data_IF_244801667387
#
_entry.id   IF_244801667387
#
_cell.length_a   1.000
_cell.length_b   1.000
_cell.length_c   1.000
_cell.angle_alpha   90.00
_cell.angle_beta   90.00
_cell.angle_gamma   90.00
#
_symmetry.space_group_name_H-M   'P 1'
#
loop_
_entity.id
_entity.type
_entity.pdbx_description
1 polymer ?
#
# COMPACT_ATOMS: atom_id res chain seq x y z
N UNK A 1 69.76 -7.78 -11.07
CA UNK A 1 68.42 -6.96 -11.19
C UNK A 1 67.55 -7.87 -11.31
N UNK A 2 66.53 -8.63 -11.17
CA UNK A 2 65.73 -9.17 -11.51
C UNK A 2 64.29 -9.23 -10.22
N UNK A 3 63.70 -8.39 -10.61
CA UNK A 3 61.94 -8.46 -10.26
C UNK A 3 61.20 -9.33 -10.54
N UNK A 4 61.11 -9.90 -9.10
CA UNK A 4 59.84 -10.91 -8.63
C UNK A 4 58.33 -9.80 -9.11
N UNK A 5 57.54 -10.31 -10.08
CA UNK A 5 56.04 -9.51 -9.22
C UNK A 5 55.15 -10.93 -8.80
N UNK A 6 54.58 -10.50 -7.74
CA UNK A 6 54.01 -11.31 -7.45
C UNK A 6 52.42 -11.14 -7.27
N UNK A 7 51.50 -12.01 -8.01
CA UNK A 7 50.00 -11.41 -8.14
C UNK A 7 49.34 -12.53 -6.93
N UNK A 8 48.52 -11.57 -6.15
CA UNK A 8 48.79 -11.68 -5.52
C UNK A 8 46.45 -11.68 -5.76
N UNK A 9 46.21 -13.05 -5.79
CA UNK A 9 44.87 -13.23 -6.03
C UNK A 9 43.65 -13.25 -4.77
N UNK A 10 42.67 -12.19 -4.92
CA UNK A 10 41.86 -12.13 -3.87
C UNK A 10 40.47 -12.71 -4.69
N UNK A 11 40.79 -13.82 -3.55
CA UNK A 11 39.23 -14.52 -3.35
C UNK A 11 38.02 -13.92 -2.83
N UNK A 12 37.06 -13.36 -3.80
CA UNK A 12 36.00 -12.73 -3.00
C UNK A 12 35.01 -14.24 -2.44
N UNK A 13 35.01 -14.33 -1.49
CA UNK A 13 33.79 -15.04 -0.38
C UNK A 13 32.72 -14.63 -0.74
N UNK A 14 31.73 -15.33 -1.65
CA UNK A 14 30.31 -14.55 -1.74
C UNK A 14 29.55 -15.04 -0.53
N UNK A 15 29.18 -13.82 0.13
CA UNK A 15 28.86 -14.43 1.36
C UNK A 15 27.47 -15.22 1.33
N UNK A 16 27.18 -16.54 1.10
CA UNK A 16 25.73 -17.28 0.81
C UNK A 16 24.78 -16.55 1.42
N UNK A 17 23.46 -15.77 1.66
CA UNK A 17 22.82 -15.33 2.23
C UNK A 17 21.67 -16.27 2.12
N UNK A 18 21.55 -17.25 3.27
CA UNK A 18 20.41 -17.80 3.61
C UNK A 18 19.31 -17.12 4.23
N UNK A 19 18.61 -17.80 3.62
CA UNK A 19 16.73 -17.08 4.43
C UNK A 19 16.41 -18.11 5.18
N UNK A 20 15.85 -17.33 6.07
CA UNK A 20 15.32 -17.75 7.70
C UNK A 20 14.32 -19.17 6.63
N UNK A 21 14.23 -19.61 7.98
CA UNK A 21 13.25 -21.24 7.76
C UNK A 21 11.94 -20.74 7.71
N UNK A 22 11.50 -20.62 6.77
CA UNK A 22 9.91 -20.43 6.38
C UNK A 22 9.18 -21.55 6.72
N UNK A 23 8.81 -21.72 7.81
CA UNK A 23 7.80 -22.86 8.00
C UNK A 23 5.74 -22.39 7.94
N UNK A 24 4.89 -23.19 7.05
CA UNK A 24 3.73 -22.48 6.86
C UNK A 24 2.86 -23.85 7.62
N UNK A 25 1.89 -23.10 8.24
CA UNK A 25 0.55 -23.69 8.23
C UNK A 25 -0.13 -24.14 7.32
N UNK A 26 -0.52 -24.96 6.57
CA UNK A 26 -1.12 -25.81 5.87
C UNK A 26 -2.39 -26.40 5.56
N UNK A 27 -3.24 -26.49 7.21
CA UNK A 27 -4.11 -27.28 7.18
C UNK A 27 -5.51 -26.71 6.96
N UNK A 28 -5.48 -25.24 6.93
CA UNK A 28 -6.37 -24.73 5.90
C UNK A 28 -6.53 -24.70 4.09
N UNK A 29 -5.44 -25.39 3.97
CA UNK A 29 -4.88 -25.47 2.28
C UNK A 29 -5.32 -27.10 1.75
N UNK A 30 -6.23 -26.70 0.90
CA UNK A 30 -6.95 -27.70 -0.14
C UNK A 30 -6.11 -27.62 -1.46
N UNK A 31 -5.52 -28.45 -2.11
CA UNK A 31 -5.32 -28.69 -3.48
C UNK A 31 -6.42 -28.75 -4.60
N UNK A 32 -6.29 -28.21 -5.57
CA UNK A 32 -7.19 -28.03 -6.52
C UNK A 32 -6.51 -28.12 -8.21
N UNK A 33 -6.97 -28.27 -8.76
CA UNK A 33 -6.71 -28.62 -10.24
C UNK A 33 -6.33 -27.03 -10.89
N UNK A 34 -5.58 -26.85 -11.17
CA UNK A 34 -5.13 -24.89 -11.49
C UNK A 34 -4.50 -23.93 -10.64
N UNK A 35 -4.70 -24.54 -9.42
CA UNK A 35 -4.75 -23.47 -8.35
C UNK A 35 -3.74 -24.45 -6.48
N UNK A 36 -2.50 -24.05 -6.89
CA UNK A 36 -1.75 -24.91 -6.05
C UNK A 36 -0.75 -24.53 -5.05
N UNK A 37 -0.59 -25.00 -3.63
CA UNK A 37 0.56 -24.33 -3.01
C UNK A 37 1.55 -25.53 -2.71
N UNK A 38 2.87 -25.14 -2.48
CA UNK A 38 3.74 -26.17 -1.89
C UNK A 38 5.06 -25.66 -1.18
N UNK A 39 5.42 -26.03 0.26
CA UNK A 39 6.14 -25.65 0.74
C UNK A 39 7.53 -26.57 0.57
N UNK A 40 8.23 -26.29 0.10
CA UNK A 40 10.02 -26.70 0.50
C UNK A 40 10.81 -26.15 -0.05
N UNK A 41 12.41 -26.96 0.86
CA UNK A 41 13.08 -25.72 0.85
C UNK A 41 13.16 -24.21 0.91
N UNK A 42 12.95 -24.23 2.62
CA UNK A 42 12.41 -22.21 3.25
C UNK A 42 11.55 -21.78 2.73
N UNK A 43 10.74 -22.51 1.32
CA UNK A 43 10.42 -21.84 -0.17
C UNK A 43 8.68 -22.01 -0.06
N UNK A 44 7.45 -21.14 0.40
CA UNK A 44 6.34 -21.55 -0.07
C UNK A 44 6.20 -21.25 -1.47
N UNK A 45 5.85 -22.22 -2.38
CA UNK A 45 5.35 -21.75 -4.03
C UNK A 45 4.09 -21.86 -3.84
N UNK A 46 3.39 -20.73 -4.67
CA UNK A 46 1.94 -20.81 -5.01
C UNK A 46 1.63 -20.27 -6.67
N UNK A 47 1.15 -21.36 -7.61
CA UNK A 47 0.96 -21.91 -8.86
C UNK A 47 -0.41 -21.87 -8.98
N UNK A 48 -1.04 -20.95 -10.08
CA UNK A 48 -2.21 -21.04 -10.39
C UNK A 48 -2.74 -20.66 -11.74
N UNK A 49 -3.64 -21.26 -12.19
CA UNK A 49 -4.03 -20.78 -13.96
C UNK A 49 -4.39 -19.19 -13.96
N UNK A 50 -3.70 -18.48 -14.57
CA UNK A 50 -4.22 -17.07 -14.95
C UNK A 50 -5.26 -17.41 -16.08
N UNK A 51 -5.26 -15.96 -16.98
CA UNK A 51 -6.21 -15.48 -17.95
C UNK A 51 -5.77 -16.35 -19.11
N UNK A 52 -6.01 -16.19 -20.22
CA UNK A 52 -5.84 -16.71 -21.91
C UNK A 52 -4.71 -17.65 -21.57
N UNK A 53 -4.76 -18.70 -20.91
CA UNK A 53 -3.89 -20.05 -20.97
C UNK A 53 -2.52 -19.62 -20.44
N UNK A 54 -2.71 -18.72 -19.64
CA UNK A 54 -1.41 -18.51 -18.33
C UNK A 54 -1.15 -19.35 -16.88
N UNK A 55 0.29 -19.54 -16.74
CA UNK A 55 0.07 -19.92 -15.16
C UNK A 55 0.64 -18.33 -14.55
N UNK A 56 0.57 -18.31 -13.76
CA UNK A 56 1.53 -18.20 -12.98
C UNK A 56 2.10 -18.53 -11.80
N UNK A 57 3.17 -17.93 -11.26
CA UNK A 57 4.22 -18.47 -10.24
C UNK A 57 4.69 -17.79 -8.86
N UNK A 58 4.16 -17.66 -7.53
CA UNK A 58 4.48 -16.41 -6.74
C UNK A 58 5.40 -17.61 -5.42
N UNK A 59 6.53 -17.34 -5.79
CA UNK A 59 7.82 -17.96 -4.48
C UNK A 59 7.72 -16.84 -2.89
N UNK A 60 7.93 -17.40 -2.22
CA UNK A 60 8.41 -16.07 -0.94
C UNK A 60 9.07 -17.40 0.04
N UNK A 61 9.99 -16.21 0.40
CA UNK A 61 11.04 -16.51 1.30
C UNK A 61 10.93 -15.80 2.53
N UNK A 62 11.76 -15.80 3.56
CA UNK A 62 11.95 -15.22 4.24
C UNK A 62 13.07 -14.68 4.96
N UNK A 63 13.11 -13.20 5.13
CA UNK A 63 14.66 -12.80 5.19
C UNK A 63 15.08 -11.62 6.68
N UNK A 64 15.82 -11.95 7.10
CA UNK A 64 15.41 -11.18 8.63
C UNK A 64 14.17 -10.57 8.78
N UNK A 65 12.89 -11.79 9.37
CA UNK A 65 11.60 -11.56 9.40
C UNK A 65 10.53 -10.71 8.64
N UNK A 66 11.33 -10.49 7.33
CA UNK A 66 10.66 -9.74 6.27
C UNK A 66 10.29 -10.73 5.21
N UNK A 67 8.64 -10.95 4.94
CA UNK A 67 8.61 -11.62 3.87
C UNK A 67 8.84 -11.09 2.13
N UNK A 68 9.53 -12.01 1.48
CA UNK A 68 10.34 -11.66 0.49
C UNK A 68 10.04 -12.38 -0.68
N UNK A 69 9.01 -11.92 -1.61
CA UNK A 69 8.72 -12.41 -2.82
C UNK A 69 10.44 -12.87 -3.51
N UNK A 70 10.94 -14.32 -3.19
CA UNK A 70 12.07 -14.60 -4.08
C UNK A 70 11.62 -14.41 -5.61
N UNK A 71 10.63 -14.92 -6.31
CA UNK A 71 10.11 -14.60 -7.47
C UNK A 71 8.95 -14.48 -7.89
N UNK A 72 8.30 -13.44 -8.97
CA UNK A 72 7.24 -13.53 -9.27
C UNK A 72 7.41 -13.85 -10.69
N UNK A 73 6.40 -14.96 -11.34
CA UNK A 73 6.83 -15.28 -13.19
C UNK A 73 5.34 -15.77 -13.05
N UNK A 74 5.41 -15.33 -14.83
CA UNK A 74 4.49 -16.00 -15.58
C UNK A 74 5.04 -17.08 -16.78
N UNK A 75 4.33 -17.75 -17.40
CA UNK A 75 4.10 -18.83 -18.65
C UNK A 75 2.91 -18.73 -19.66
N UNK A 76 2.85 -19.16 -20.73
CA UNK A 76 2.21 -20.35 -21.30
C UNK A 76 2.36 -21.50 -20.59
N UNK A 77 1.25 -21.92 -20.75
CA UNK A 77 0.94 -23.74 -20.12
C UNK A 77 1.85 -24.10 -21.31
N UNK A 78 2.78 -25.09 -20.23
CA UNK A 78 3.34 -25.92 -20.98
C UNK A 78 4.77 -25.32 -21.71
N UNK A 79 5.24 -23.83 -21.47
CA UNK A 79 6.09 -22.93 -21.77
C UNK A 79 7.19 -22.33 -21.12
N UNK A 80 7.99 -21.66 -21.34
CA UNK A 80 8.94 -21.32 -20.03
C UNK A 80 8.73 -20.25 -18.95
N UNK A 81 9.54 -20.43 -18.13
CA UNK A 81 8.82 -19.10 -17.14
C UNK A 81 9.71 -18.29 -17.03
N UNK A 82 9.11 -17.01 -17.18
CA UNK A 82 9.40 -15.66 -18.07
C UNK A 82 9.13 -14.84 -16.20
N UNK A 83 10.51 -14.61 -15.34
CA UNK A 83 10.61 -13.71 -14.06
C UNK A 83 10.33 -12.51 -14.60
N UNK A 84 9.19 -11.79 -13.63
CA UNK A 84 8.68 -10.21 -13.60
C UNK A 84 9.51 -9.51 -12.87
N UNK A 85 9.95 -10.57 -11.37
CA UNK A 85 10.09 -9.63 -10.10
C UNK A 85 11.01 -11.00 -9.87
N UNK A 86 12.05 -10.18 -8.88
CA UNK A 86 12.61 -11.42 -7.70
C UNK A 86 13.47 -10.78 -6.52
N UNK A 87 13.40 -11.01 -5.40
CA UNK A 87 13.91 -10.69 -4.38
C UNK A 87 13.23 -9.31 -3.89
N UNK A 88 11.91 -9.15 -4.17
CA UNK A 88 11.36 -7.78 -4.19
C UNK A 88 10.65 -8.14 -2.48
N UNK A 89 9.94 -6.64 -2.09
CA UNK A 89 8.82 -6.87 -1.01
C UNK A 89 7.93 -5.86 -0.70
N UNK A 90 7.01 -5.87 -0.24
CA UNK A 90 5.50 -5.37 0.54
C UNK A 90 6.66 -4.07 0.98
N UNK A 91 6.40 -2.75 0.15
CA UNK A 91 6.01 -1.71 0.97
C UNK A 91 4.88 -0.91 1.38
N UNK A 92 4.75 -0.75 2.58
CA UNK A 92 3.42 0.11 2.87
C UNK A 92 4.12 1.01 3.74
N UNK A 93 3.17 2.33 3.81
CA UNK A 93 3.51 3.81 4.53
C UNK A 93 1.82 3.61 4.71
N UNK A 94 2.20 4.16 5.75
CA UNK A 94 0.25 4.71 7.10
C UNK A 94 1.12 6.35 7.48
N UNK A 95 0.14 7.29 7.17
CA UNK A 95 -0.06 7.92 7.79
C UNK A 95 -1.54 8.29 8.76
N UNK A 96 -1.07 8.37 9.82
CA UNK A 96 -2.50 8.27 10.69
C UNK A 96 -2.59 9.82 11.66
N UNK A 97 -3.77 10.15 11.75
CA UNK A 97 -4.07 11.64 12.08
C UNK A 97 -5.09 11.47 13.48
N UNK A 98 -5.93 12.31 14.25
CA UNK A 98 -6.75 12.19 15.47
C UNK A 98 -8.01 12.73 14.45
N UNK A 99 -9.26 11.66 14.64
CA UNK A 99 -10.02 11.90 14.15
C UNK A 99 -10.90 12.67 14.86
N UNK A 100 -11.53 14.32 14.35
CA UNK A 100 -12.40 15.34 15.35
C UNK A 100 -13.89 15.01 14.66
N UNK A 101 -14.83 14.81 15.42
CA UNK A 101 -16.31 15.13 15.22
C UNK A 101 -16.43 17.11 15.19
N UNK A 102 -17.61 17.56 14.30
CA UNK A 102 -17.55 18.68 13.37
C UNK A 102 -18.59 19.40 14.00
N UNK A 103 -18.43 20.66 14.09
CA UNK A 103 -19.22 21.65 14.62
C UNK A 103 -20.90 21.30 14.00
N UNK A 104 -20.65 20.47 12.60
CA UNK A 104 -22.21 20.78 11.80
C UNK A 104 -22.69 19.39 12.64
N UNK A 105 -21.59 18.08 13.52
CA UNK A 105 -22.57 16.75 14.01
C UNK A 105 -23.38 17.65 15.52
N UNK A 106 -22.11 18.40 16.42
CA UNK A 106 -22.44 18.51 17.56
C UNK A 106 -23.17 19.64 17.66
N UNK A 107 -23.95 20.62 16.83
CA UNK A 107 -24.59 21.91 16.86
C UNK A 107 -26.12 21.32 17.19
N UNK A 108 -26.48 19.97 16.26
CA UNK A 108 -27.49 19.47 16.31
C UNK A 108 -28.22 18.83 17.26
N UNK A 109 -26.98 18.11 18.25
CA UNK A 109 -27.47 17.16 19.21
C UNK A 109 -27.56 18.50 20.51
N UNK A 110 -26.46 19.96 20.44
CA UNK A 110 -27.14 20.56 21.68
C UNK A 110 -27.71 21.46 21.76
N UNK A 111 -28.47 22.02 20.16
CA UNK A 111 -29.82 22.09 20.05
C UNK A 111 -31.02 21.09 20.43
N UNK A 112 -31.06 20.03 20.57
CA UNK A 112 -32.02 19.38 21.14
C UNK A 112 -31.80 18.54 22.37
N UNK A 113 -30.89 19.36 23.14
CA UNK A 113 -30.39 19.30 24.84
C UNK A 113 -29.71 18.32 25.07
N UNK A 114 -28.93 17.17 24.30
CA UNK A 114 -27.82 16.77 24.25
C UNK A 114 -26.92 16.56 25.13
N UNK A 115 -26.45 16.22 25.80
CA UNK A 115 -25.26 16.33 26.35
C UNK A 115 -23.86 16.10 25.70
N UNK A 116 -22.56 16.65 25.31
CA UNK A 116 -21.74 16.35 24.36
C UNK A 116 -20.71 15.44 25.36
N UNK A 117 -20.80 14.40 25.81
CA UNK A 117 -20.35 13.70 27.07
C UNK A 117 -19.30 12.91 25.84
N UNK A 118 -18.23 12.14 26.39
CA UNK A 118 -16.94 11.27 25.48
C UNK A 118 -17.52 10.30 25.02
N UNK A 119 -18.71 9.90 25.52
CA UNK A 119 -19.29 8.53 24.60
C UNK A 119 -19.79 9.07 23.33
N UNK A 120 -20.71 10.07 23.84
CA UNK A 120 -21.40 10.42 22.59
C UNK A 120 -20.57 10.86 21.56
N UNK A 121 -19.19 11.36 21.53
CA UNK A 121 -18.55 12.20 21.02
C UNK A 121 -17.90 10.47 20.23
N UNK A 122 -17.59 9.67 20.88
CA UNK A 122 -16.83 8.52 20.53
C UNK A 122 -18.12 7.49 19.18
N UNK A 123 -18.85 7.93 19.60
CA UNK A 123 -20.35 7.13 18.46
C UNK A 123 -20.68 8.60 17.52
N UNK A 124 -20.29 9.60 17.44
CA UNK A 124 -20.27 10.53 16.27
C UNK A 124 -18.94 10.81 15.48
N UNK A 125 -18.16 11.18 15.80
CA UNK A 125 -17.12 11.33 15.69
C UNK A 125 -16.60 10.64 13.80
N UNK A 126 -16.97 9.66 13.47
CA UNK A 126 -16.78 8.27 12.86
C UNK A 126 -17.74 8.85 11.69
N UNK A 127 -18.51 10.00 11.71
CA UNK A 127 -19.23 10.44 10.53
C UNK A 127 -19.13 11.95 10.17
N UNK A 128 -18.11 12.02 10.37
CA UNK A 128 -17.43 13.42 10.10
C UNK A 128 -16.64 13.29 8.89
N UNK A 129 -17.44 14.14 7.97
CA UNK A 129 -17.49 14.26 6.30
C UNK A 129 -15.79 15.24 5.96
N UNK A 130 -16.20 16.12 6.59
CA UNK A 130 -15.29 17.55 6.50
C UNK A 130 -14.18 17.35 7.65
N UNK A 131 -13.37 16.16 8.37
CA UNK A 131 -12.82 16.20 9.38
C UNK A 131 -11.07 16.14 8.41
N UNK A 132 -10.68 16.91 7.98
CA UNK A 132 -8.83 16.78 7.40
C UNK A 132 -8.16 16.40 8.50
N UNK A 133 -7.36 15.32 8.84
CA UNK A 133 -6.92 15.31 9.91
C UNK A 133 -5.35 15.18 9.75
N UNK A 134 -4.78 15.23 8.68
CA UNK A 134 -3.27 15.89 8.51
C UNK A 134 -3.60 16.78 8.31
N UNK A 135 -4.07 17.83 7.98
CA UNK A 135 -4.07 19.64 7.44
C UNK A 135 -3.64 19.85 8.55
N UNK A 136 -2.44 20.47 9.00
CA UNK A 136 -1.97 20.82 10.07
C UNK A 136 -1.11 22.45 9.54
N UNK A 137 -1.42 23.57 10.60
CA UNK A 137 -2.20 23.74 11.80
C UNK A 137 -3.61 23.49 11.59
N UNK A 138 -4.10 23.46 10.22
CA UNK A 138 -5.67 23.49 10.21
C UNK A 138 -6.38 24.67 10.95
N UNK A 139 -6.07 25.63 10.84
CA UNK A 139 -6.56 27.46 11.39
C UNK A 139 -7.51 27.51 10.63
N UNK A 140 -7.65 27.57 9.68
CA UNK A 140 -8.86 27.43 8.52
C UNK A 140 -10.26 27.18 8.84
N UNK A 141 -11.33 27.98 8.76
CA UNK A 141 -12.41 27.28 8.84
C UNK A 141 -13.20 27.17 7.68
N UNK A 142 -13.38 25.73 8.25
CA UNK A 142 -14.22 24.52 6.90
C UNK A 142 -15.91 25.28 6.49
N UNK A 143 -16.22 24.37 5.54
CA UNK A 143 -17.24 25.06 4.52
C UNK A 143 -18.31 24.29 6.10
N UNK A 144 -19.94 25.16 5.90
CA UNK A 144 -21.18 24.50 6.57
C UNK A 144 -20.86 24.33 8.04
N UNK A 145 -20.09 24.88 8.87
CA UNK A 145 -19.89 24.73 10.33
C UNK A 145 -19.19 23.31 10.11
N UNK A 146 -18.18 22.65 9.47
CA UNK A 146 -17.83 21.29 9.38
C UNK A 146 -16.53 21.74 10.05
N UNK A 147 -16.00 22.87 10.36
CA UNK A 147 -14.69 22.76 11.87
C UNK A 147 -14.59 22.44 12.96
N UNK A 148 -13.88 21.55 13.35
CA UNK A 148 -13.96 21.19 14.78
C UNK A 148 -14.02 22.03 15.51
N UNK A 149 -14.58 22.01 16.97
CA UNK A 149 -14.86 23.59 17.91
C UNK A 149 -13.31 23.66 18.32
N UNK A 150 -12.96 25.11 18.50
CA UNK A 150 -11.71 26.05 18.43
C UNK A 150 -11.13 25.16 19.94
N UNK A 151 -11.81 25.07 21.12
CA UNK A 151 -11.91 25.20 22.30
C UNK A 151 -11.79 24.13 22.20
N UNK A 152 -11.52 23.10 21.58
CA UNK A 152 -12.26 21.45 22.04
C UNK A 152 -13.61 21.13 22.52
N UNK A 153 -13.79 20.07 22.84
CA UNK A 153 -15.26 19.62 23.20
C UNK A 153 -15.14 18.46 24.22
N UNK A 154 -16.11 18.01 25.68
CA UNK A 154 -15.37 17.14 26.44
C UNK A 154 -13.61 16.39 26.51
N UNK A 155 -13.44 14.88 25.23
CA UNK A 155 -12.29 14.45 25.32
C UNK A 155 -11.41 15.10 24.09
N UNK A 156 -12.28 15.48 23.30
CA UNK A 156 -11.71 16.14 21.61
C UNK A 156 -10.43 17.65 21.72
N UNK A 157 -9.28 17.07 21.40
CA UNK A 157 -8.79 18.83 21.85
C UNK A 157 -9.27 19.93 20.78
N UNK A 158 -8.84 20.89 20.80
CA UNK A 158 -9.64 21.74 19.84
C UNK A 158 -8.90 21.98 18.96
N UNK A 159 -8.71 23.18 18.04
CA UNK A 159 -7.61 23.87 16.96
C UNK A 159 -6.91 24.71 17.45
N UNK A 160 -5.70 25.05 16.96
CA UNK A 160 -4.87 24.17 15.59
C UNK A 160 -4.52 22.86 15.87
N UNK A 161 -4.33 21.85 15.04
CA UNK A 161 -3.75 20.26 14.94
C UNK A 161 -2.51 20.78 15.07
N UNK A 162 -2.07 19.49 16.34
CA UNK A 162 -0.32 19.76 16.79
C UNK A 162 0.51 18.42 15.64
N UNK A 163 1.58 18.60 15.28
CA UNK A 163 2.56 18.06 14.09
C UNK A 163 2.37 16.62 15.01
N UNK A 164 2.48 16.81 15.98
CA UNK A 164 2.62 15.55 17.77
C UNK A 164 1.19 14.70 17.53
N UNK A 165 0.27 15.31 16.23
CA UNK A 165 -1.02 14.55 16.70
C UNK A 165 -0.44 13.45 15.03
N UNK A 166 0.14 13.78 14.38
CA UNK A 166 0.41 13.03 12.92
C UNK A 166 1.51 11.98 13.30
N UNK A 167 1.08 10.51 12.92
CA UNK A 167 2.38 9.94 13.09
C UNK A 167 1.99 9.25 11.31
N UNK A 168 3.95 8.83 11.49
CA UNK A 168 4.16 8.64 10.05
C UNK A 168 4.94 7.27 9.86
N UNK A 169 4.19 6.28 9.15
CA UNK A 169 5.13 5.04 9.34
C UNK A 169 5.36 4.35 8.26
N UNK A 170 7.00 3.25 8.39
CA UNK A 170 6.81 2.31 7.26
C UNK A 170 6.23 0.84 8.21
N UNK A 171 6.07 0.12 7.55
CA UNK A 171 5.51 -1.26 7.68
C UNK A 171 6.82 -2.35 8.33
N UNK A 172 6.98 -2.46 9.22
CA UNK A 172 8.28 -3.46 10.29
C UNK A 172 7.46 -4.81 10.11
N UNK A 173 8.49 -5.64 9.66
CA UNK A 173 8.27 -7.34 9.53
C UNK A 173 8.84 -8.08 10.69
N UNK A 174 8.61 -8.81 11.39
CA UNK A 174 9.02 -10.07 12.54
C UNK A 174 8.54 -11.03 11.90
N UNK A 175 8.00 -11.48 11.12
CA UNK A 175 7.36 -12.93 10.72
C UNK A 175 8.43 -13.90 10.51
N UNK A 176 7.44 -15.08 11.39
CA UNK A 176 8.40 -15.91 11.66
C UNK A 176 7.55 -17.47 10.75
N UNK A 177 6.73 -16.92 10.73
CA UNK A 177 6.11 -18.12 9.78
C UNK A 177 4.66 -17.71 8.90
N UNK A 178 4.06 -18.41 8.01
CA UNK A 178 2.78 -18.32 7.87
C UNK A 178 1.80 -19.40 7.43
N UNK A 179 0.56 -18.57 7.45
CA UNK A 179 -0.72 -19.52 7.09
C UNK A 179 -1.05 -19.18 5.33
N UNK A 180 -1.46 -20.76 5.11
CA UNK A 180 -1.57 -20.60 3.59
C UNK A 180 -3.40 -21.63 3.86
N UNK A 181 -4.01 -21.16 3.01
CA UNK A 181 -5.74 -21.30 3.04
C UNK A 181 -6.14 -21.37 1.92
N UNK A 182 -7.13 -22.38 1.28
CA UNK A 182 -7.49 -22.34 0.10
C UNK A 182 -8.97 -21.88 0.26
N UNK A 183 -9.54 -20.43 0.09
CA UNK A 183 -10.78 -20.09 0.11
C UNK A 183 -11.58 -19.84 -1.45
N UNK A 184 -12.74 -20.79 -1.84
CA UNK A 184 -12.86 -21.15 -3.45
C UNK A 184 -12.46 -21.27 -4.28
N UNK A 185 -12.37 -19.91 -5.09
CA UNK A 185 -11.41 -20.35 -6.33
C UNK A 185 -9.74 -19.42 -5.97
N UNK A 186 -9.66 -19.24 -4.61
CA UNK A 186 -8.83 -18.08 -3.99
C UNK A 186 -7.74 -18.83 -3.28
N UNK A 187 -6.17 -18.53 -2.77
CA UNK A 187 -5.25 -18.84 -1.89
C UNK A 187 -5.00 -17.56 -1.60
N UNK A 188 -4.77 -17.70 -0.06
CA UNK A 188 -4.43 -16.63 0.81
C UNK A 188 -3.28 -17.13 1.38
N UNK A 189 -2.21 -16.29 1.27
CA UNK A 189 -1.02 -16.52 1.96
C UNK A 189 -0.93 -15.22 3.25
N UNK A 190 -0.91 -16.09 4.22
CA UNK A 190 -1.07 -14.86 5.38
C UNK A 190 0.32 -14.91 6.39
N UNK A 191 1.24 -13.47 6.27
CA UNK A 191 2.48 -13.77 7.39
C UNK A 191 1.95 -12.64 8.77
N UNK A 192 1.62 -13.43 9.75
CA UNK A 192 1.61 -12.17 11.06
C UNK A 192 3.11 -11.78 11.65
N UNK A 193 3.05 -10.78 12.16
CA UNK A 193 4.10 -10.26 12.78
C UNK A 193 4.16 -8.87 11.90
N UNK A 194 3.07 -7.71 11.32
CA UNK A 194 3.74 -6.80 11.05
C UNK A 194 2.92 -5.95 11.59
N UNK A 195 3.74 -4.44 12.09
CA UNK A 195 3.72 -3.47 12.77
C UNK A 195 3.61 -2.27 11.55
N UNK A 196 2.53 -1.19 11.75
CA UNK A 196 2.25 -0.29 10.72
C UNK A 196 2.09 0.96 11.73
N UNK A 197 3.05 1.63 12.20
CA UNK A 197 2.26 3.15 13.23
C UNK A 197 1.73 2.40 14.05
N UNK A 198 0.46 2.53 13.81
CA UNK A 198 -0.15 1.98 15.18
C UNK A 198 -1.46 1.22 15.13
N UNK A 199 -1.02 0.08 14.32
CA UNK A 199 -1.34 -0.81 13.29
C UNK A 199 -0.61 -2.14 14.26
N UNK A 200 -1.01 -2.91 14.20
CA UNK A 200 -0.29 -4.46 14.48
C UNK A 200 -1.25 -5.41 13.56
N UNK A 201 -0.85 -6.39 12.67
CA UNK A 201 -1.60 -7.02 11.81
C UNK A 201 -0.38 -8.04 11.07
N UNK A 202 -0.83 -8.43 10.17
CA UNK A 202 -0.07 -9.37 9.40
C UNK A 202 -0.20 -8.66 7.77
N UNK A 203 0.78 -9.30 7.08
CA UNK A 203 0.69 -8.68 5.50
C UNK A 203 -0.38 -10.45 4.74
N UNK A 204 -0.77 -10.44 3.69
CA UNK A 204 -1.63 -10.95 3.64
C UNK A 204 -1.91 -10.88 1.72
N UNK A 205 -1.43 -11.83 1.25
CA UNK A 205 -1.32 -12.12 -0.25
C UNK A 205 -2.88 -12.81 -1.15
N UNK A 206 -3.55 -12.87 -1.66
CA UNK A 206 -4.88 -13.16 -2.19
C UNK A 206 -4.42 -13.59 -3.77
N UNK A 207 -4.47 -14.57 -4.19
CA UNK A 207 -4.38 -15.02 -5.75
C UNK A 207 -5.44 -16.18 -6.28
N UNK A 208 -6.00 -15.69 -7.12
CA UNK A 208 -7.52 -16.09 -8.12
C UNK A 208 -7.46 -16.66 -9.15
N UNK A 209 -7.41 -17.64 -9.04
CA UNK A 209 -8.06 -19.12 -10.40
C UNK A 209 -8.69 -18.41 -11.16
N UNK A 210 -7.82 -18.27 -12.40
CA UNK A 210 -9.03 -18.19 -13.84
C UNK A 210 -8.56 -16.28 -13.77
N UNK A 211 -7.34 -15.49 -12.66
CA UNK A 211 -6.95 -14.39 -13.45
C UNK A 211 -5.49 -14.51 -13.14
N UNK A 212 -4.61 -13.19 -13.55
CA UNK A 212 -3.83 -12.99 -13.10
C UNK A 212 -3.44 -12.08 -11.60
N UNK A 213 -4.43 -12.06 -11.07
CA UNK A 213 -4.79 -10.67 -10.11
C UNK A 213 -4.06 -11.44 -9.09
N UNK A 214 -2.97 -10.25 -8.55
CA UNK A 214 -2.76 -10.81 -6.85
C UNK A 214 -3.19 -9.53 -5.92
N UNK A 215 -3.34 -9.60 -5.13
CA UNK A 215 -4.54 -9.16 -3.97
C UNK A 215 -3.27 -8.98 -2.79
N UNK A 216 -2.72 -7.70 -2.46
CA UNK A 216 -1.52 -7.70 -1.46
C UNK A 216 -2.18 -6.50 -0.23
N UNK A 217 -2.42 -7.00 0.72
CA UNK A 217 -2.94 -6.40 2.04
C UNK A 217 -2.17 -6.25 3.11
N UNK A 218 -1.90 -5.00 4.24
CA UNK A 218 -1.76 -5.00 5.04
C UNK A 218 -3.40 -5.32 6.22
N UNK A 219 -3.34 -6.04 6.88
CA UNK A 219 -5.15 -6.98 7.66
C UNK A 219 -4.45 -6.50 9.33
N UNK A 220 -4.79 -5.86 9.79
CA UNK A 220 -4.29 -5.17 11.10
C UNK A 220 -5.18 -4.78 11.57
N UNK A 221 -5.42 -4.32 13.23
CA UNK A 221 -5.70 -3.42 13.95
C UNK A 221 -5.34 -2.55 14.98
N UNK A 222 -6.00 -1.32 15.35
CA UNK A 222 -5.63 -0.81 16.74
C UNK A 222 -6.36 -0.54 17.78
N UNK A 223 -5.89 -0.54 18.59
CA UNK A 223 -5.97 0.23 19.84
C UNK A 223 -6.29 1.01 20.30
N UNK A 224 -5.98 2.25 19.84
CA UNK A 224 -5.67 3.58 19.21
C UNK A 224 -6.79 4.04 19.81
N UNK A 225 -8.06 5.28 20.43
CA UNK A 225 -8.83 6.23 19.83
C UNK A 225 -8.92 6.74 19.06
N UNK A 226 -9.92 7.07 18.09
CA UNK A 226 -10.19 8.21 17.40
C UNK A 226 -9.14 8.32 16.26
N UNK A 227 -8.68 7.10 15.76
CA UNK A 227 -7.54 6.80 14.48
C UNK A 227 -8.42 7.49 13.07
N UNK A 228 -7.72 8.74 12.48
CA UNK A 228 -8.24 8.11 11.09
C UNK A 228 -6.59 8.34 9.98
N UNK A 229 -6.70 7.37 9.09
CA UNK A 229 -5.37 7.24 8.32
C UNK A 229 -5.73 6.97 7.01
N UNK A 230 -4.39 7.35 6.07
CA UNK A 230 -4.14 7.12 4.88
C UNK A 230 -3.21 6.29 4.95
N UNK A 231 -2.96 5.28 3.71
CA UNK A 231 -1.88 4.78 3.57
C UNK A 231 -1.27 4.63 1.55
N UNK A 232 0.37 4.25 1.80
CA UNK A 232 0.99 4.17 0.70
C UNK A 232 1.15 2.36 0.62
N UNK A 233 1.16 2.11 -0.80
CA UNK A 233 0.95 0.40 -0.64
C UNK A 233 1.82 0.21 -2.17
N UNK A 234 3.30 -0.44 -2.33
CA UNK A 234 3.78 -1.01 -3.10
C UNK A 234 4.47 -2.08 -3.14
N UNK A 235 5.53 -2.54 -4.15
CA UNK A 235 6.50 -3.42 -4.44
C UNK A 235 7.37 -3.14 -4.78
N UNK A 236 8.98 -3.09 -3.75
CA UNK A 236 9.95 -2.33 -3.70
C UNK A 236 11.32 -3.18 -3.89
N UNK A 237 12.26 -2.94 -4.36
CA UNK A 237 13.88 -3.64 -4.91
C UNK A 237 13.15 -4.09 -6.32
N UNK A 238 12.62 -4.02 -7.11
CA UNK A 238 12.16 -4.33 -8.41
C UNK A 238 13.68 -3.67 -9.35
N UNK A 239 14.58 -4.81 -10.09
CA UNK A 239 16.01 -4.73 -10.84
C UNK A 239 15.63 -3.59 -11.94
N UNK A 240 16.34 -2.71 -12.24
CA UNK A 240 16.35 -2.16 -13.69
C UNK A 240 17.36 -2.88 -14.43
N UNK A 241 16.79 -3.21 -15.64
CA UNK A 241 17.12 -3.96 -16.25
C UNK A 241 16.99 -3.57 -17.97
N UNK A 242 17.91 -3.92 -18.57
CA UNK A 242 17.53 -3.32 -20.32
C UNK A 242 15.85 -3.40 -20.68
N UNK A 243 16.15 -2.61 -21.31
CA UNK A 243 14.06 -2.19 -21.38
C UNK A 243 13.41 -2.18 -20.08
N UNK A 244 13.94 -1.89 -19.12
CA UNK A 244 12.98 -2.03 -18.09
C UNK A 244 12.73 -0.45 -18.22
N UNK A 245 10.92 -0.19 -18.07
CA UNK A 245 10.45 0.99 -18.14
C UNK A 245 9.32 1.27 -17.01
N UNK A 246 8.74 2.07 -16.22
CA UNK A 246 7.60 2.68 -15.89
C UNK A 246 6.69 3.25 -17.36
N UNK A 247 5.26 2.65 -17.35
CA UNK A 247 4.37 2.98 -18.11
C UNK A 247 3.36 3.32 -17.70
N UNK A 248 2.67 4.64 -18.07
CA UNK A 248 1.18 4.83 -17.69
C UNK A 248 0.56 5.67 -18.88
N UNK A 249 -0.85 6.03 -18.33
CA UNK A 249 -1.44 6.94 -19.32
C UNK A 249 -1.30 8.88 -18.74
N UNK A 250 -1.24 9.68 -19.16
CA UNK A 250 -1.60 10.70 -18.37
C UNK A 250 -3.09 11.37 -17.98
N UNK A 251 -3.52 11.24 -17.14
CA UNK A 251 -5.04 11.57 -17.00
C UNK A 251 -5.13 12.95 -17.30
N UNK A 252 -4.36 13.78 -18.00
CA UNK A 252 -4.51 15.05 -18.90
C UNK A 252 -4.97 14.81 -20.19
N UNK A 253 -3.70 14.50 -21.09
CA UNK A 253 -3.45 14.62 -22.55
C UNK A 253 -3.96 13.16 -23.10
N UNK A 254 -4.19 12.43 -22.15
CA UNK A 254 -4.29 10.65 -21.86
C UNK A 254 -3.43 10.19 -22.67
N UNK A 255 -1.89 10.79 -23.34
CA UNK A 255 -1.19 10.12 -24.11
C UNK A 255 -0.18 9.07 -22.75
N UNK A 256 0.40 8.11 -23.76
CA UNK A 256 0.77 7.11 -23.01
C UNK A 256 2.45 8.16 -22.83
N UNK A 257 3.34 7.80 -21.32
CA UNK A 257 4.04 8.16 -20.93
C UNK A 257 5.21 6.77 -20.70
N UNK A 258 5.97 7.01 -21.20
CA UNK A 258 7.36 6.11 -20.84
C UNK A 258 8.54 6.57 -19.46
N UNK A 259 8.99 5.64 -18.65
CA UNK A 259 10.40 6.78 -17.71
C UNK A 259 11.03 5.47 -17.80
N UNK A 260 12.39 5.64 -18.37
CA UNK A 260 12.95 4.63 -18.67
C UNK A 260 14.82 4.87 -17.41
N UNK A 261 14.07 5.48 -16.33
CA UNK A 261 14.88 5.61 -15.13
C UNK A 261 16.05 6.45 -15.51
N UNK A 262 16.33 7.12 -16.06
CA UNK A 262 18.28 7.68 -16.19
C UNK A 262 18.34 8.58 -15.76
N UNK A 263 17.63 8.98 -15.00
CA UNK A 263 17.61 10.34 -14.01
C UNK A 263 18.42 9.79 -12.40
N UNK A 264 18.69 10.61 -11.41
CA UNK A 264 19.11 10.27 -10.47
C UNK A 264 18.12 10.10 -9.34
N UNK A 265 18.36 9.51 -8.54
CA UNK A 265 17.45 8.49 -6.98
C UNK A 265 16.18 9.41 -6.93
N UNK A 266 15.30 9.17 -6.50
CA UNK A 266 14.45 10.08 -6.01
C UNK A 266 14.71 10.09 -4.51
N UNK A 267 14.86 10.96 -3.61
CA UNK A 267 14.75 11.45 -2.36
C UNK A 267 13.09 10.84 -1.48
N UNK A 268 11.89 11.09 -2.39
CA UNK A 268 10.84 10.75 -2.01
C UNK A 268 9.70 9.98 -3.35
N UNK A 269 8.57 8.80 -2.80
CA UNK A 269 7.52 8.66 -4.16
C UNK A 269 7.44 10.22 -5.25
N UNK A 270 7.51 9.77 -6.26
CA UNK A 270 6.81 10.65 -7.26
C UNK A 270 5.34 10.21 -7.57
N UNK A 271 4.47 10.98 -7.08
CA UNK A 271 3.00 10.94 -7.33
C UNK A 271 2.80 10.81 -9.20
N UNK A 272 1.76 10.65 -9.42
CA UNK A 272 1.49 9.96 -10.60
C UNK A 272 -0.25 10.17 -11.30
N UNK A 273 -0.68 11.25 -11.96
CA UNK A 273 -2.30 11.48 -12.43
C UNK A 273 -2.39 10.48 -13.61
N UNK A 274 -2.76 9.88 -12.91
CA UNK A 274 -2.77 8.91 -14.17
C UNK A 274 -4.19 8.57 -14.56
N UNK A 275 -4.56 8.28 -16.18
CA UNK A 275 -5.92 7.63 -16.19
C UNK A 275 -5.64 6.25 -15.57
N UNK A 276 -7.20 5.77 -15.04
CA UNK A 276 -7.51 4.92 -15.21
C UNK A 276 -6.98 4.43 -13.46
N UNK A 277 -6.19 5.16 -12.61
CA UNK A 277 -5.31 5.13 -11.95
C UNK A 277 -4.70 3.71 -11.94
N UNK A 278 -4.08 3.09 -13.18
CA UNK A 278 -2.74 2.61 -13.80
C UNK A 278 -1.58 3.25 -13.92
N UNK A 279 -0.75 2.16 -12.91
CA UNK A 279 0.55 2.30 -13.96
C UNK A 279 1.49 0.66 -14.06
N UNK A 280 2.46 0.45 -14.82
CA UNK A 280 2.76 -0.59 -15.43
C UNK A 280 4.36 -0.33 -15.21
N UNK A 281 4.99 -1.68 -14.40
CA UNK A 281 6.35 -1.93 -14.61
C UNK A 281 6.77 -3.02 -15.76
N UNK A 282 7.40 -2.60 -16.55
CA UNK A 282 7.63 -3.17 -17.89
C UNK A 282 9.28 -3.51 -17.92
N UNK A 283 9.30 -5.14 -17.58
CA UNK A 283 10.38 -5.70 -17.35
C UNK A 283 10.95 -6.86 -18.73
N UNK A 284 11.87 -7.06 -18.74
CA UNK A 284 12.09 -8.08 -20.41
C UNK A 284 11.16 -9.69 -19.92
N UNK A 285 11.55 -10.38 -18.94
CA UNK A 285 10.32 -11.24 -18.51
C UNK A 285 8.20 -10.51 -19.28
N UNK A 286 8.12 -9.45 -18.92
CA UNK A 286 6.53 -9.11 -19.46
C UNK A 286 6.26 -7.75 -17.99
N UNK A 287 5.32 -7.60 -17.70
CA UNK A 287 5.15 -6.48 -16.96
C UNK A 287 3.84 -7.11 -15.98
N UNK A 288 4.38 -5.83 -14.89
CA UNK A 288 3.33 -5.95 -13.69
C UNK A 288 2.30 -5.13 -13.39
N UNK A 289 1.09 -4.62 -13.25
CA UNK A 289 0.61 -3.29 -13.35
C UNK A 289 -0.02 -3.17 -11.95
N UNK A 290 -0.16 -2.15 -11.32
CA UNK A 290 -0.27 -1.96 -10.09
C UNK A 290 -1.89 -0.78 -10.25
N UNK A 291 -2.54 -1.01 -9.34
CA UNK A 291 -4.30 -0.46 -9.43
C UNK A 291 -4.79 -0.27 -8.13
N UNK A 292 -5.34 1.12 -7.79
CA UNK A 292 -5.95 0.94 -6.19
C UNK A 292 -7.21 -0.67 -6.41
N UNK A 293 -7.46 -1.31 -5.50
CA UNK A 293 -9.04 -2.00 -5.15
C UNK A 293 -10.29 -1.40 -5.40
N UNK A 294 -11.27 -1.81 -6.22
CA UNK A 294 -12.31 -1.11 -6.57
C UNK A 294 -13.15 -0.75 -5.22
N UNK A 295 -14.08 0.28 -5.08
CA UNK A 295 -14.67 0.74 -4.09
C UNK A 295 -14.14 1.22 -2.54
N UNK A 296 -12.86 0.34 -2.01
CA UNK A 296 -12.35 -0.01 -1.02
C UNK A 296 -10.95 0.91 -0.55
N UNK A 297 -10.80 1.68 -2.05
CA UNK A 297 -9.43 2.80 -1.70
C UNK A 297 -9.75 4.12 -1.69
N UNK A 298 -10.78 4.32 -1.53
CA UNK A 298 -11.51 6.31 -1.05
C UNK A 298 -12.75 6.18 -0.31
N UNK A 299 -12.07 6.89 0.54
CA UNK A 299 -13.42 7.16 1.34
C UNK A 299 -14.05 8.57 0.23
N UNK A 300 -15.00 8.63 0.96
CA UNK A 300 -16.63 9.61 0.42
C UNK A 300 -15.73 10.48 0.09
N UNK A 301 -15.45 11.38 -1.01
CA UNK A 301 -15.14 12.49 -0.88
C UNK A 301 -16.24 13.88 -2.03
N UNK A 302 -16.53 14.98 -1.70
CA UNK A 302 -16.79 15.53 -2.26
C UNK A 302 -17.20 16.00 -4.02
N UNK A 303 -15.23 16.09 -3.58
CA UNK A 303 -14.61 15.80 -5.39
C UNK A 303 -13.79 14.79 -5.67
N UNK A 304 -13.97 14.34 -7.22
CA UNK A 304 -13.43 13.48 -7.53
C UNK A 304 -12.04 13.58 -8.60
N UNK A 305 -10.73 14.21 -7.50
CA UNK A 305 -10.27 14.88 -8.67
C UNK A 305 -9.07 13.61 -8.52
N UNK A 306 -8.37 13.72 -9.45
CA UNK A 306 -6.90 12.80 -9.54
C UNK A 306 -5.73 13.65 -8.44
N UNK A 307 -5.57 13.09 -7.65
CA UNK A 307 -4.89 13.40 -6.42
C UNK A 307 -3.35 12.97 -6.54
N UNK A 308 -3.10 12.04 -7.95
CA UNK A 308 -2.32 10.87 -8.02
C UNK A 308 -2.10 9.75 -7.13
N UNK A 309 -2.90 8.94 -7.66
CA UNK A 309 -3.44 7.41 -6.64
C UNK A 309 -2.03 6.76 -6.82
N UNK A 310 -1.15 6.80 -8.46
CA UNK A 310 0.13 6.33 -8.61
C UNK A 310 1.44 6.56 -8.09
N UNK A 311 2.70 5.97 -8.23
CA UNK A 311 3.50 6.46 -7.45
C UNK A 311 4.77 5.65 -7.79
N UNK A 312 6.10 5.82 -8.89
CA UNK A 312 7.13 5.53 -8.67
C UNK A 312 7.72 6.19 -7.84
N UNK A 313 9.17 5.41 -7.72
CA UNK A 313 10.41 5.59 -6.82
C UNK A 313 11.64 5.05 -7.45
N UNK A 314 12.63 5.64 -8.06
CA UNK A 314 14.40 5.16 -8.07
C UNK A 314 14.98 5.24 -7.00
N UNK A 315 15.00 3.98 -6.27
CA UNK A 315 15.73 3.73 -5.19
C UNK A 315 17.67 3.96 -5.68
N UNK A 316 17.99 3.51 -6.29
CA UNK A 316 18.93 3.71 -6.96
C UNK A 316 19.65 3.63 -7.81
N UNK A 317 20.98 3.11 -8.61
CA UNK A 317 21.10 2.79 -10.17
C UNK A 317 20.95 1.95 -10.89
N UNK A 318 20.46 0.57 -9.91
CA UNK A 318 19.89 -0.70 -10.59
C UNK A 318 18.50 -1.32 -9.74
N UNK A 319 17.73 0.18 -8.80
CA UNK A 319 16.93 -0.44 -8.39
C UNK A 319 15.60 0.33 -8.20
N UNK A 320 14.34 -0.11 -8.11
CA UNK A 320 12.95 0.91 -8.04
C UNK A 320 11.93 0.44 -7.11
N UNK A 321 10.91 1.28 -7.01
CA UNK A 321 9.74 0.96 -6.32
C UNK A 321 8.28 1.23 -6.94
N UNK A 322 7.69 1.26 -6.99
CA UNK A 322 6.27 1.28 -7.25
C UNK A 322 5.29 1.36 -6.72
N UNK A 323 3.76 1.65 -7.19
CA UNK A 323 2.49 1.51 -6.90
C UNK A 323 1.37 2.29 -6.34
N UNK A 324 0.91 2.20 -5.43
CA UNK A 324 -0.54 3.07 -5.07
C UNK A 324 -0.51 4.01 -4.06
N UNK A 325 -0.78 4.98 -4.17
CA UNK A 325 -0.98 6.02 -2.94
C UNK A 325 -2.26 6.66 -2.52
N UNK A 326 -2.45 7.25 -1.37
CA UNK A 326 -3.13 8.18 -1.31
C UNK A 326 -2.95 9.71 -0.57
N UNK A 327 -3.35 10.48 -0.93
CA UNK A 327 -3.20 11.93 -0.97
C UNK A 327 -3.46 12.10 0.58
N UNK A 328 -2.67 13.47 0.78
CA UNK A 328 -2.68 14.07 2.78
C UNK A 328 -3.41 15.08 2.44
N UNK A 329 -4.03 15.55 1.09
CA UNK A 329 -5.04 16.84 1.28
C UNK A 329 -5.80 16.90 0.05
N UNK A 330 -6.95 17.86 0.10
CA UNK A 330 -7.11 18.20 -1.16
C UNK A 330 -6.10 19.08 -2.45
N UNK A 331 -6.68 19.47 -3.39
CA UNK A 331 -5.85 19.95 -4.35
C UNK A 331 -6.41 21.44 -4.29
N UNK A 332 -5.03 22.53 -3.97
CA UNK A 332 -5.75 23.89 -3.90
C UNK A 332 -6.56 24.56 -4.57
N UNK A 333 -7.37 25.09 -3.64
CA UNK A 333 -8.38 25.53 -4.38
C UNK A 333 -8.15 26.66 -5.51
N UNK A 334 -6.85 27.57 -5.96
CA UNK A 334 -6.71 28.04 -7.03
C UNK A 334 -5.94 27.52 -8.10
N UNK A 335 -6.47 26.21 -7.97
CA UNK A 335 -6.13 24.89 -8.95
C UNK A 335 -7.42 25.53 -9.69
N UNK A 336 -7.50 25.10 -11.39
CA UNK A 336 -8.36 25.74 -12.37
C UNK A 336 -9.66 25.51 -11.74
N UNK A 337 -10.49 26.86 -11.86
CA UNK A 337 -11.80 26.68 -12.03
C UNK A 337 -12.82 26.53 -11.01
N UNK A 338 -12.25 26.58 -9.55
CA UNK A 338 -13.35 25.67 -8.78
C UNK A 338 -13.87 26.76 -7.82
N UNK A 339 -14.55 27.84 -8.46
CA UNK A 339 -15.03 28.68 -7.82
C UNK A 339 -14.62 28.90 -6.57
N UNK A 340 -15.18 29.97 -5.54
CA UNK A 340 -14.16 30.69 -4.20
C UNK A 340 -14.08 29.69 -2.95
N UNK A 341 -14.26 28.39 -3.18
CA UNK A 341 -14.36 27.69 -2.19
C UNK A 341 -13.53 26.73 -1.81
N UNK A 342 -13.09 26.92 -0.43
CA UNK A 342 -11.91 25.96 0.15
C UNK A 342 -12.61 24.81 0.43
N UNK A 343 -12.10 23.97 -0.05
CA UNK A 343 -11.91 22.58 0.18
C UNK A 343 -10.70 21.90 0.77
N UNK A 344 -10.35 22.27 1.02
CA UNK A 344 -8.84 21.86 1.95
C UNK A 344 -9.05 20.94 3.27
N UNK A 345 -10.50 20.90 3.83
CA UNK A 345 -10.89 20.26 4.55
C UNK A 345 -11.52 19.68 4.40
N UNK A 346 -12.37 19.05 2.74
CA UNK A 346 -13.23 17.69 2.72
C UNK A 346 -12.10 16.32 2.53
N UNK A 347 -11.43 15.98 3.78
CA UNK A 347 -10.66 15.11 3.27
C UNK A 347 -10.58 14.13 4.83
N UNK A 348 -11.70 13.27 4.84
CA UNK A 348 -11.91 12.35 5.97
C UNK A 348 -11.23 11.44 6.27
N UNK A 349 -10.41 10.90 4.93
CA UNK A 349 -9.54 9.81 5.54
C UNK A 349 -10.20 8.18 5.30
N UNK A 350 -9.55 6.90 6.12
CA UNK A 350 -9.97 5.95 6.80
C UNK A 350 -10.49 6.38 8.00
N UNK A 351 -11.55 5.60 8.82
CA UNK A 351 -11.03 5.24 9.90
C UNK A 351 -11.10 4.21 10.30
N UNK A 352 -10.54 4.06 11.86
CA UNK A 352 -9.84 2.87 12.45
C UNK A 352 -10.24 3.22 13.43
N UNK A 353 -11.80 1.97 13.92
CA UNK A 353 -11.89 2.07 15.19
C UNK A 353 -10.99 1.27 16.53
N UNK A 354 -11.28 1.53 17.40
CA UNK A 354 -10.47 0.90 18.51
C UNK A 354 -10.93 -0.90 18.92
N UNK A 355 -10.43 -1.83 18.60
CA UNK A 355 -10.55 -2.89 18.82
C UNK A 355 -10.49 -4.11 17.97
N UNK A 356 -11.25 -5.01 17.73
CA UNK A 356 -11.36 -6.63 16.92
C UNK A 356 -11.23 -5.91 15.79
N UNK A 357 -12.12 -5.26 15.10
CA UNK A 357 -12.57 -4.58 14.04
C UNK A 357 -10.94 -4.33 12.69
N UNK A 358 -11.28 -4.81 11.80
CA UNK A 358 -9.86 -5.08 11.13
C UNK A 358 -9.75 -3.66 10.24
N UNK A 359 -9.03 -3.04 9.70
CA UNK A 359 -8.18 -2.17 8.81
C UNK A 359 -7.88 -3.16 7.94
N UNK A 360 -8.04 -2.80 6.49
CA UNK A 360 -7.57 -3.89 5.15
C UNK A 360 -7.01 -2.49 4.23
N UNK A 361 -5.56 -2.96 4.34
CA UNK A 361 -4.97 -1.47 3.07
C UNK A 361 -4.28 -2.91 2.59
N UNK A 362 -5.03 -2.19 1.22
CA UNK A 362 -4.39 -3.19 -0.07
C UNK A 362 -4.02 -2.42 -1.17
N UNK A 363 -3.09 -3.58 -2.04
CA UNK A 363 -2.54 -3.02 -3.39
C UNK A 363 -3.38 -3.94 -4.27
N UNK A 364 -3.45 -3.75 -5.13
CA UNK A 364 -4.10 -4.93 -6.37
C UNK A 364 -2.62 -4.93 -7.76
N UNK A 365 -2.10 -6.04 -7.54
CA UNK A 365 -1.24 -6.29 -8.93
C UNK A 365 -1.71 -6.98 -9.83
N UNK A 366 -1.76 -7.04 -11.62
CA UNK A 366 -1.06 -7.49 -12.57
C UNK A 366 -0.45 -8.28 -13.09
N UNK A 367 0.45 -9.20 -13.31
CA UNK A 367 1.38 -9.65 -13.77
C UNK A 367 0.47 -10.10 -15.51
N UNK A 368 1.44 -9.59 -16.35
CA UNK A 368 1.23 -10.30 -17.43
C UNK A 368 2.45 -10.84 -18.24
N UNK A 369 2.49 -11.27 -19.28
CA UNK A 369 3.59 -11.77 -20.40
C UNK A 369 3.43 -10.17 -21.29
N UNK A 370 4.44 -9.56 -22.29
CA UNK A 370 4.32 -8.75 -23.42
C UNK A 370 3.78 -9.33 -24.09
#
# INVERSE_FOLDING_TARGET
MKTLVASLALAFAASAASADPLTCNTSGYKAQPGLTAAVADNTLTVTWDGEKNREVRLRFTLNDGTPTIRDLAVRAKGGSWATLAAGVTAEYRVVSGLRRATDQQLKPLQALGIPITPKVLDEIRWEAFWDSPLNVPGDSVAHGGATPPVAGIADQPGLPRKASEVTRAAAAYQVRSCDVKTNGARIEVSFPGVQLGVFSGRLEYTVYKGSSLIRQAIVAKTDERAVAYKYDGGLKGLAIQPATEMVWRSNTSNQWIDYQFGGAKNDAPVPLKTANRLIAAQVPGGSIAAFPPPHNFFWSRETEFNLGYNWYRKDSPSSFAFGVRQAEGEEDPAWQGHGPEDRRQNFALYSARPGPTRATITTSRYPATR
#
